data_IF_144425132112
#
_entry.id   IF_144425132112
#
_cell.length_a   1.000
_cell.length_b   1.000
_cell.length_c   1.000
_cell.angle_alpha   90.00
_cell.angle_beta   90.00
_cell.angle_gamma   90.00
#
_symmetry.space_group_name_H-M   'P 1'
#
loop_
_entity.id
_entity.type
_entity.pdbx_description
1 polymer ?
#
# COMPACT_ATOMS: atom_id res chain seq x y z
N UNK A 1 -8.35 -4.01 11.48
CA UNK A 1 -7.57 -3.01 10.93
C UNK A 1 -8.65 -1.73 11.94
N UNK A 2 -8.20 -1.03 12.75
CA UNK A 2 -8.89 0.07 12.97
C UNK A 2 -9.14 1.40 12.27
N UNK A 3 -10.05 1.88 12.43
CA UNK A 3 -10.20 3.32 12.12
C UNK A 3 -9.07 4.23 11.76
N UNK A 4 -8.03 4.39 12.73
CA UNK A 4 -6.93 5.37 12.75
C UNK A 4 -5.67 5.17 11.72
N UNK A 5 -5.67 3.25 11.91
CA UNK A 5 -4.28 2.54 10.87
C UNK A 5 -5.17 2.72 9.38
N UNK A 6 -6.37 2.58 8.85
CA UNK A 6 -7.47 2.79 8.19
C UNK A 6 -7.26 3.87 7.33
N UNK A 7 -7.46 4.94 8.06
CA UNK A 7 -6.94 6.44 8.35
C UNK A 7 -5.56 7.05 7.57
N UNK A 8 -4.62 6.31 8.23
CA UNK A 8 -3.07 6.09 7.74
C UNK A 8 -3.23 5.74 6.26
N UNK A 9 -3.45 4.75 6.51
CA UNK A 9 -3.69 4.23 5.16
C UNK A 9 -4.42 5.03 3.66
N UNK A 10 -5.49 5.56 4.08
CA UNK A 10 -6.16 6.53 3.74
C UNK A 10 -5.27 7.55 3.04
N UNK A 11 -4.69 8.25 3.86
CA UNK A 11 -3.85 9.49 4.20
C UNK A 11 -2.72 9.24 3.00
N UNK A 12 -1.64 7.98 3.34
CA UNK A 12 -0.67 7.77 2.09
C UNK A 12 -0.94 7.37 0.76
N UNK A 13 -2.53 6.74 0.70
CA UNK A 13 -2.52 7.26 -0.78
C UNK A 13 -3.07 8.25 -1.39
N UNK A 14 -2.80 9.29 -1.21
CA UNK A 14 -3.22 10.80 -1.63
C UNK A 14 -2.25 11.97 -1.44
N UNK A 15 -0.57 11.08 -0.40
CA UNK A 15 0.45 11.59 -0.13
C UNK A 15 1.01 12.19 -1.22
N UNK A 16 1.19 13.47 -1.03
CA UNK A 16 2.21 14.54 -2.45
C UNK A 16 3.48 14.09 -1.92
N UNK A 17 4.44 13.56 -0.48
CA UNK A 17 5.40 13.72 -0.34
C UNK A 17 6.43 12.67 -1.44
N UNK A 18 7.82 13.02 -1.49
CA UNK A 18 8.06 12.19 -2.25
C UNK A 18 9.51 11.47 -2.16
N UNK A 19 8.14 10.73 -1.19
CA UNK A 19 9.29 9.08 -0.45
C UNK A 19 9.77 8.35 -1.70
N UNK A 20 9.30 8.56 -3.01
CA UNK A 20 9.36 7.58 -4.07
C UNK A 20 11.16 8.33 -4.90
N UNK A 21 11.69 9.68 -3.99
CA UNK A 21 12.61 10.10 -4.48
C UNK A 21 13.84 9.03 -3.87
N UNK A 22 13.68 8.42 -2.90
CA UNK A 22 14.46 7.02 -2.15
C UNK A 22 14.18 6.57 -2.70
N UNK A 23 13.73 5.89 -4.12
CA UNK A 23 13.66 4.20 -4.56
C UNK A 23 14.70 4.14 -4.85
N UNK A 24 15.38 2.63 -4.44
CA UNK A 24 16.33 1.69 -4.32
C UNK A 24 16.94 2.03 -5.82
N UNK A 25 18.49 2.14 -6.17
CA UNK A 25 18.82 2.02 -7.29
C UNK A 25 19.12 0.65 -7.55
N UNK A 26 18.48 0.47 -9.25
CA UNK A 26 18.56 -0.99 -9.31
C UNK A 26 17.26 -1.70 -9.43
N UNK A 27 16.36 -1.00 -8.88
CA UNK A 27 14.62 -1.49 -9.22
C UNK A 27 14.13 -0.33 -10.21
N UNK A 28 13.73 -0.63 -11.11
CA UNK A 28 12.82 0.16 -12.35
C UNK A 28 11.97 0.90 -11.01
N UNK A 29 12.13 2.29 -11.26
CA UNK A 29 11.01 2.86 -10.94
C UNK A 29 10.01 2.88 -11.66
N UNK A 30 8.79 2.33 -10.95
CA UNK A 30 7.39 2.26 -12.00
C UNK A 30 6.35 2.91 -10.56
N UNK A 31 5.63 3.59 -10.57
CA UNK A 31 4.89 4.67 -10.05
C UNK A 31 3.87 3.92 -9.13
N UNK A 32 3.80 2.43 -9.93
CA UNK A 32 2.74 1.71 -9.66
C UNK A 32 3.52 0.79 -8.11
N UNK A 33 4.91 0.88 -8.05
CA UNK A 33 5.34 0.25 -6.54
C UNK A 33 5.49 0.98 -5.75
N UNK A 34 5.20 2.00 -5.45
CA UNK A 34 5.47 3.47 -4.62
C UNK A 34 4.21 2.86 -3.70
N UNK A 35 4.69 3.42 -1.84
CA UNK A 35 3.77 3.38 -1.07
C UNK A 35 2.75 3.88 -1.21
N UNK A 36 2.44 5.22 -1.99
CA UNK A 36 1.13 5.84 -2.23
C UNK A 36 0.26 4.47 -3.17
N UNK A 37 0.73 4.22 -4.48
CA UNK A 37 0.08 2.99 -4.77
C UNK A 37 -0.09 2.18 -4.15
N UNK A 38 0.44 1.49 -3.94
CA UNK A 38 0.27 0.54 -2.60
C UNK A 38 -0.91 0.72 -1.97
N UNK A 39 -1.37 1.93 -0.92
CA UNK A 39 -1.98 2.14 -0.24
C UNK A 39 -3.54 2.66 -1.22
N UNK A 40 -2.93 3.34 -1.61
CA UNK A 40 -4.24 3.61 -2.87
C UNK A 40 -5.03 2.22 -3.40
N UNK A 41 -4.46 1.25 -3.43
CA UNK A 41 -4.95 0.17 -4.22
C UNK A 41 -5.48 -1.06 -3.26
N UNK A 42 -5.02 -0.56 -1.81
CA UNK A 42 -5.41 -1.39 -1.25
C UNK A 42 -6.81 -0.82 -0.60
N UNK A 43 -6.40 0.88 -0.65
CA UNK A 43 -8.06 1.52 0.35
C UNK A 43 -8.93 1.46 -1.06
N UNK A 44 -8.70 1.23 -2.12
CA UNK A 44 -9.56 0.86 -3.60
C UNK A 44 -10.69 -0.13 -3.70
N UNK A 45 -10.18 -1.36 -3.48
CA UNK A 45 -10.17 -2.91 -3.15
C UNK A 45 -10.94 -2.80 -1.57
N UNK A 46 -10.77 -2.29 -0.70
CA UNK A 46 -11.28 -1.98 1.07
C UNK A 46 -12.44 -1.31 0.39
N UNK A 47 -12.60 -0.46 -0.38
CA UNK A 47 -14.46 0.55 -0.36
C UNK A 47 -14.65 0.11 -1.90
N UNK A 48 -14.36 -1.17 -2.16
CA UNK A 48 -15.04 -2.10 -3.51
C UNK A 48 -14.85 -1.41 -4.59
N UNK A 49 -14.06 -0.13 -4.43
CA UNK A 49 -13.68 0.63 -5.65
C UNK A 49 -13.15 -0.66 -6.96
N UNK A 50 -12.36 -1.63 -6.42
CA UNK A 50 -11.48 -2.41 -7.36
C UNK A 50 -12.03 -3.76 -6.67
N UNK A 51 -12.27 -4.85 -7.80
CA UNK A 51 -12.47 -6.15 -6.82
C UNK A 51 -10.98 -6.69 -6.81
N UNK A 52 -11.09 -7.52 -5.10
CA UNK A 52 -10.07 -8.37 -4.90
C UNK A 52 -10.19 -9.06 -5.87
N UNK A 53 -9.43 -9.47 -6.82
CA UNK A 53 -8.41 -10.72 -7.80
C UNK A 53 -7.57 -11.27 -7.42
N UNK A 54 -6.85 -12.13 -7.83
CA UNK A 54 -5.57 -13.08 -7.98
C UNK A 54 -4.43 -12.19 -8.29
N UNK A 55 -4.99 -10.81 -8.86
CA UNK A 55 -4.03 -10.10 -9.65
C UNK A 55 -3.62 -8.76 -8.88
N UNK A 56 -4.80 -8.51 -8.30
CA UNK A 56 -4.58 -7.68 -7.27
C UNK A 56 -4.30 -7.84 -5.79
N UNK A 57 -4.62 -9.31 -5.32
CA UNK A 57 -3.79 -9.70 -3.96
C UNK A 57 -2.03 -10.12 -4.33
N UNK A 58 -2.06 -10.51 -5.18
CA UNK A 58 -0.58 -10.50 -6.03
C UNK A 58 0.38 -9.20 -6.18
N UNK A 59 -0.32 -8.03 -6.44
CA UNK A 59 0.40 -6.54 -6.23
C UNK A 59 0.41 -6.09 -4.98
N UNK A 60 -0.82 -6.12 -3.53
CA UNK A 60 -0.29 -5.93 -2.78
C UNK A 60 0.49 -6.75 -2.15
N UNK A 61 0.88 -7.99 -2.04
CA UNK A 61 2.12 -8.72 -1.69
C UNK A 61 3.39 -8.17 -2.45
N UNK A 62 3.62 -7.59 -3.48
CA UNK A 62 4.99 -7.08 -4.15
C UNK A 62 5.24 -5.80 -3.16
N UNK A 63 5.41 -5.75 -2.15
CA UNK A 63 5.83 -4.60 -1.39
C UNK A 63 7.66 -4.26 -1.46
N UNK A 64 8.47 -4.74 -1.91
CA UNK A 64 9.95 -4.62 -2.08
C UNK A 64 9.92 -2.85 -1.91
N UNK A 65 9.47 -2.45 -3.23
CA UNK A 65 9.20 -0.83 -3.87
C UNK A 65 8.64 -0.09 -2.89
N UNK A 66 7.84 -0.52 -1.60
CA UNK A 66 6.85 -0.05 -0.96
C UNK A 66 8.07 0.53 0.45
N UNK A 67 8.79 -0.89 0.70
CA UNK A 67 9.01 -1.00 1.95
C UNK A 67 10.81 -0.50 1.99
N UNK A 68 10.83 -0.25 0.83
CA UNK A 68 12.52 0.73 0.30
C UNK A 68 12.20 2.28 0.69
N UNK A 69 10.65 2.99 0.53
CA UNK A 69 10.71 4.33 0.64
C UNK A 69 9.66 4.68 1.97
N UNK A 70 9.46 3.46 3.06
CA UNK A 70 9.17 3.63 4.22
C UNK A 70 9.77 4.67 5.43
N UNK A 71 11.70 4.43 5.33
CA UNK A 71 12.37 4.96 6.39
C UNK A 71 12.21 6.70 5.59
N UNK A 72 11.81 6.99 4.03
CA UNK A 72 11.93 8.01 3.89
C UNK A 72 10.24 9.12 4.44
N UNK A 73 9.46 8.11 4.93
CA UNK A 73 8.45 8.31 5.35
C UNK A 73 8.43 10.20 6.89
N UNK A 74 8.23 11.18 6.29
CA UNK A 74 7.83 12.28 6.82
C UNK A 74 6.91 12.36 8.16
N UNK A 75 6.06 11.56 8.04
CA UNK A 75 5.34 11.21 8.76
C UNK A 75 4.99 10.04 10.11
N UNK A 76 5.77 8.95 9.82
CA UNK A 76 6.39 7.59 10.25
C UNK A 76 5.10 6.27 10.05
N UNK A 77 4.49 6.51 9.13
CA UNK A 77 3.84 5.84 8.63
C UNK A 77 4.72 4.51 8.14
N UNK A 78 3.99 3.42 8.96
CA UNK A 78 4.44 2.11 8.12
C UNK A 78 3.49 1.50 7.14
N UNK A 79 3.47 1.81 5.86
CA UNK A 79 2.36 1.77 4.74
C UNK A 79 2.50 0.53 4.54
N UNK A 80 4.08 0.04 4.13
CA UNK A 80 3.77 -1.92 4.27
C UNK A 80 3.09 -2.56 5.37
N UNK A 81 2.97 -2.35 6.66
CA UNK A 81 2.65 -2.90 7.53
C UNK A 81 0.76 -2.75 7.64
N UNK A 82 0.38 -1.51 6.92
CA UNK A 82 -0.84 -1.45 6.95
C UNK A 82 -1.22 -2.21 5.50
N UNK A 83 -0.59 -2.36 4.37
CA UNK A 83 -1.13 -2.65 3.20
C UNK A 83 -1.04 -4.55 3.63
N UNK A 84 -0.19 -4.85 4.67
CA UNK A 84 -0.28 -6.04 4.51
C UNK A 84 -1.32 -6.74 5.54
N UNK A 85 -1.96 -6.15 6.81
CA UNK A 85 -3.15 -5.84 7.59
C UNK A 85 -4.20 -5.94 6.99
N UNK A 86 -4.43 -4.98 5.71
CA UNK A 86 -6.02 -4.99 5.26
C UNK A 86 -5.78 -6.01 3.69
N UNK A 87 -4.71 -6.26 3.28
CA UNK A 87 -4.53 -7.51 2.13
C UNK A 87 -5.02 -8.86 2.55
N UNK A 88 -4.70 -9.10 4.47
CA UNK A 88 -5.25 -10.02 4.98
C UNK A 88 -6.63 -10.16 5.19
N UNK A 89 -7.25 -9.14 5.27
CA UNK A 89 -8.62 -8.80 5.71
C UNK A 89 -9.64 -8.81 4.40
N UNK A 90 -9.21 -8.57 3.22
CA UNK A 90 -9.61 -8.61 2.07
C UNK A 90 -9.36 -10.01 1.73
N UNK A 91 -8.31 -10.98 2.02
CA UNK A 91 -8.62 -12.36 1.76
C UNK A 91 -9.70 -12.71 2.03
N UNK A 92 -9.56 -12.46 3.83
CA UNK A 92 -10.47 -13.55 4.93
C UNK A 92 -12.05 -13.22 4.05
N UNK A 93 -12.55 -11.88 3.44
CA UNK A 93 -13.85 -11.92 3.34
C UNK A 93 -13.91 -12.32 1.99
N UNK A 94 -12.74 -12.60 1.38
CA UNK A 94 -13.28 -13.45 0.20
C UNK A 94 -13.79 -14.66 0.48
N UNK A 95 -13.29 -15.05 1.14
CA UNK A 95 -13.45 -16.69 1.82
C UNK A 95 -14.31 -16.86 2.42
N UNK A 96 -15.38 -16.00 3.00
CA UNK A 96 -15.89 -15.95 3.77
C UNK A 96 -17.50 -16.08 3.09
#
# INVERSE_FOLDING_TARGET
>A
MDQANFEKLRFCAVCQNPCRILFPAGLQPKESRYCSAMAYLAYAAHQGFVDFTPDVEARLNDLEGCKACKAACPHGVDTPALVTEITAELKARKES
#
